data_IF_414045067530
#
_entry.id   IF_414045067530
#
_cell.length_a   1.000
_cell.length_b   1.000
_cell.length_c   1.000
_cell.angle_alpha   90.00
_cell.angle_beta   90.00
_cell.angle_gamma   90.00
#
_symmetry.space_group_name_H-M   'P 1'
#
loop_
_entity.id
_entity.type
_entity.pdbx_description
1 polymer ?
#
# COMPACT_ATOMS: atom_id res chain seq x y z
N UNK A 1 9.45 -13.47 -18.98
CA UNK A 1 8.72 -12.44 -17.98
C UNK A 1 7.56 -11.82 -18.87
N UNK A 2 6.04 -12.03 -18.65
CA UNK A 2 5.77 -11.58 -19.39
C UNK A 2 5.06 -10.52 -18.11
N UNK A 3 5.49 -9.27 -18.61
CA UNK A 3 4.96 -8.12 -17.69
C UNK A 3 3.78 -7.61 -17.90
N UNK A 4 3.11 -7.71 -17.01
CA UNK A 4 2.00 -6.98 -17.03
C UNK A 4 2.01 -6.09 -15.50
N UNK A 5 0.86 -5.26 -15.59
CA UNK A 5 0.75 -4.06 -14.54
C UNK A 5 -0.81 -3.31 -15.19
N UNK A 6 -0.74 -2.30 -14.61
CA UNK A 6 -1.46 -1.31 -14.92
C UNK A 6 -0.97 0.29 -14.34
N UNK A 7 -1.21 1.36 -15.47
CA UNK A 7 -1.06 2.61 -14.80
C UNK A 7 -2.21 3.48 -15.10
N UNK A 8 -2.25 4.81 -14.25
CA UNK A 8 -3.47 5.51 -14.03
C UNK A 8 -2.91 6.81 -14.04
N UNK A 9 -3.69 7.99 -14.43
CA UNK A 9 -3.16 9.15 -14.72
C UNK A 9 -4.21 9.78 -14.49
N UNK A 10 -3.96 11.05 -13.58
CA UNK A 10 -4.96 11.93 -13.08
C UNK A 10 -4.52 13.36 -13.19
N UNK A 11 -5.59 13.98 -13.56
CA UNK A 11 -5.45 15.73 -13.40
C UNK A 11 -5.36 15.73 -11.85
N UNK A 12 -4.33 16.47 -11.01
CA UNK A 12 -3.96 16.57 -10.01
C UNK A 12 -4.94 17.68 -9.44
N UNK A 13 -5.20 18.38 -9.90
CA UNK A 13 -6.09 19.89 -9.98
C UNK A 13 -7.77 19.40 -9.62
N UNK A 14 -8.27 18.95 -10.55
CA UNK A 14 -10.02 18.36 -10.78
C UNK A 14 -9.93 16.74 -10.44
N UNK A 15 -8.47 15.96 -10.28
CA UNK A 15 -9.40 14.51 -10.15
C UNK A 15 -9.13 13.79 -11.09
N UNK A 16 -9.54 14.85 -12.34
CA UNK A 16 -10.23 13.63 -13.48
C UNK A 16 -9.03 12.76 -14.39
N UNK A 17 -9.84 11.33 -14.45
CA UNK A 17 -8.97 10.49 -15.16
C UNK A 17 -8.79 10.95 -16.28
N UNK A 18 -7.17 10.80 -16.85
CA UNK A 18 -6.74 11.41 -18.31
C UNK A 18 -6.67 10.05 -18.67
N UNK A 19 -6.08 8.96 -18.31
CA UNK A 19 -5.82 7.65 -18.74
C UNK A 19 -5.77 6.49 -17.83
N UNK A 20 -6.37 5.37 -18.28
CA UNK A 20 -6.25 4.28 -17.48
C UNK A 20 -5.83 3.12 -18.49
N UNK A 21 -5.12 2.16 -17.88
CA UNK A 21 -4.19 1.24 -18.90
C UNK A 21 -3.91 0.15 -18.31
N UNK A 22 -4.75 -1.14 -18.16
CA UNK A 22 -4.14 -2.58 -17.71
C UNK A 22 -3.61 -3.13 -19.12
N UNK A 23 -2.33 -3.95 -18.77
CA UNK A 23 -1.05 -4.52 -19.76
C UNK A 23 -1.30 -6.17 -19.02
N UNK A 24 -1.25 -7.30 -20.14
CA UNK A 24 -1.51 -6.96 -21.75
C UNK A 24 -2.98 -6.59 -21.80
N UNK A 25 -3.10 -5.96 -23.13
CA UNK A 25 -4.74 -5.93 -23.45
C UNK A 25 -4.68 -7.37 -24.15
N UNK A 26 -5.74 -6.86 -24.91
CA UNK A 26 -6.56 -7.73 -26.31
C UNK A 26 -6.83 -6.73 -27.12
N UNK A 27 -7.11 -7.77 -28.38
CA UNK A 27 -8.13 -7.18 -29.76
C UNK A 27 -9.54 -7.13 -29.56
N UNK A 28 -9.67 -6.17 -29.00
CA UNK A 28 -11.49 -5.94 -29.48
C UNK A 28 -12.14 -6.18 -30.23
N UNK A 29 -11.76 -5.95 -31.66
CA UNK A 29 -11.99 -6.31 -33.05
C UNK A 29 -12.37 -7.98 -33.20
N UNK A 30 -11.37 -8.40 -32.83
CA UNK A 30 -11.57 -9.51 -32.81
C UNK A 30 -12.54 -10.55 -31.56
N UNK A 31 -13.29 -9.51 -30.63
CA UNK A 31 -14.38 -9.85 -29.42
C UNK A 31 -15.47 -9.67 -30.25
N UNK A 32 -15.71 -8.68 -31.36
CA UNK A 32 -16.84 -8.12 -31.94
C UNK A 32 -17.59 -9.00 -32.98
N UNK A 33 -18.90 -9.01 -32.88
CA UNK A 33 -19.41 -9.96 -33.86
C UNK A 33 -19.17 -11.33 -33.41
N UNK A 34 -18.94 -12.29 -34.41
CA UNK A 34 -18.35 -13.98 -34.45
C UNK A 34 -17.23 -13.64 -33.66
N UNK A 35 -17.23 -14.64 -32.30
CA UNK A 35 -15.59 -14.25 -31.86
C UNK A 35 -14.96 -16.08 -31.81
N UNK A 36 -14.06 -15.37 -32.61
CA UNK A 36 -12.93 -16.65 -33.12
C UNK A 36 -12.49 -17.72 -31.87
N UNK A 37 -13.08 -19.05 -31.83
CA UNK A 37 -12.87 -19.56 -30.65
C UNK A 37 -11.44 -20.30 -30.49
N UNK A 38 -10.59 -19.81 -31.31
CA UNK A 38 -8.93 -19.75 -31.36
C UNK A 38 -8.74 -19.19 -30.42
N UNK A 39 -8.76 -17.72 -30.82
CA UNK A 39 -8.05 -16.50 -30.10
C UNK A 39 -8.84 -16.36 -28.50
N UNK A 40 -10.59 -16.64 -28.49
CA UNK A 40 -10.54 -16.65 -27.38
C UNK A 40 -10.14 -17.29 -26.23
N UNK A 41 -9.90 -18.65 -27.10
CA UNK A 41 -8.83 -19.64 -26.22
C UNK A 41 -7.31 -19.49 -25.76
N UNK A 42 -6.85 -18.60 -26.76
CA UNK A 42 -5.57 -17.92 -26.22
C UNK A 42 -5.79 -17.34 -25.07
N UNK A 43 -6.84 -16.52 -24.94
CA UNK A 43 -7.15 -15.07 -24.19
C UNK A 43 -7.48 -15.91 -23.00
N UNK A 44 -8.16 -16.66 -22.64
CA UNK A 44 -8.54 -17.48 -21.50
C UNK A 44 -7.40 -18.25 -20.79
N UNK A 45 -6.85 -18.55 -21.16
CA UNK A 45 -5.50 -19.55 -21.25
C UNK A 45 -4.28 -18.81 -20.91
N UNK A 46 -4.10 -17.60 -21.37
CA UNK A 46 -2.91 -16.70 -21.23
C UNK A 46 -2.72 -16.80 -19.36
N UNK A 47 -1.47 -16.69 -19.00
CA UNK A 47 -0.93 -16.69 -17.53
C UNK A 47 -0.84 -14.78 -17.30
N UNK A 48 -1.08 -14.37 -18.40
CA UNK A 48 -0.48 -12.62 -18.02
C UNK A 48 -2.20 -12.21 -17.49
N UNK A 49 -2.67 -13.14 -17.98
CA UNK A 49 -4.49 -12.52 -17.61
C UNK A 49 -5.23 -11.20 -18.51
N UNK A 50 -4.52 -11.59 -19.62
CA UNK A 50 -5.03 -9.66 -20.50
C UNK A 50 -6.82 -9.73 -20.50
N UNK A 51 -7.66 -10.12 -20.25
CA UNK A 51 -9.08 -10.46 -19.53
C UNK A 51 -9.45 -9.71 -18.57
N UNK A 52 -8.38 -9.90 -17.36
CA UNK A 52 -8.45 -9.16 -16.20
C UNK A 52 -8.00 -7.86 -16.11
N UNK A 53 -9.05 -6.95 -15.75
CA UNK A 53 -8.51 -5.31 -15.46
C UNK A 53 -7.79 -5.03 -14.68
N UNK A 54 -6.42 -5.04 -14.34
CA UNK A 54 -5.59 -4.54 -13.61
C UNK A 54 -5.22 -3.29 -12.69
N UNK A 55 -6.28 -2.18 -13.94
CA UNK A 55 -6.18 -0.84 -13.44
C UNK A 55 -7.34 -0.85 -12.10
N UNK A 56 -8.47 -1.75 -12.05
CA UNK A 56 -9.77 -1.66 -11.61
C UNK A 56 -9.88 -2.45 -10.61
N UNK A 57 -9.80 -4.04 -11.01
CA UNK A 57 -9.60 -5.08 -10.18
C UNK A 57 -8.66 -5.71 -9.90
N UNK A 58 -7.07 -5.23 -9.94
CA UNK A 58 -6.24 -5.71 -9.28
C UNK A 58 -6.25 -5.04 -8.03
N UNK A 59 -5.67 -6.03 -7.13
CA UNK A 59 -5.24 -6.19 -5.71
C UNK A 59 -3.77 -6.35 -5.10
N UNK A 60 -3.36 -5.38 -4.86
CA UNK A 60 -1.64 -4.95 -4.32
C UNK A 60 -1.39 -4.38 -3.25
N UNK A 61 -0.57 -4.88 -2.31
CA UNK A 61 0.00 -4.22 -1.05
C UNK A 61 0.52 -2.64 -1.74
N UNK A 62 -0.09 -2.25 -1.08
CA UNK A 62 0.09 -0.35 -1.41
C UNK A 62 1.95 -0.20 -1.09
N UNK A 63 2.54 -0.79 -0.29
CA UNK A 63 4.28 -0.81 0.01
C UNK A 63 3.97 0.37 0.67
N UNK A 64 5.62 1.12 0.46
CA UNK A 64 5.82 2.05 0.95
C UNK A 64 5.09 3.53 0.79
N UNK A 65 4.41 3.60 -0.16
CA UNK A 65 3.45 4.81 -0.67
C UNK A 65 2.38 4.66 0.72
N UNK A 66 1.77 3.57 1.27
CA UNK A 66 1.28 4.20 2.69
C UNK A 66 1.96 4.60 3.80
N UNK A 67 2.93 4.55 3.79
CA UNK A 67 3.87 5.73 4.69
C UNK A 67 3.39 7.07 5.00
N UNK A 68 2.57 7.41 3.80
CA UNK A 68 2.17 8.95 4.15
C UNK A 68 0.75 8.52 4.60
N UNK A 69 -0.21 7.77 5.06
CA UNK A 69 -1.03 7.76 5.63
C UNK A 69 -0.73 7.42 7.07
N UNK A 70 0.27 6.77 7.63
CA UNK A 70 1.01 6.45 8.39
C UNK A 70 1.67 7.88 8.94
N UNK A 71 2.40 8.60 8.34
CA UNK A 71 3.12 9.40 8.95
C UNK A 71 1.79 10.67 9.20
N UNK A 72 0.47 10.97 8.65
CA UNK A 72 -0.42 11.86 8.70
C UNK A 72 -0.90 11.36 10.08
N UNK A 73 -1.49 10.09 9.98
CA UNK A 73 -1.81 9.12 11.38
C UNK A 73 -0.74 9.59 12.72
N UNK A 74 0.41 9.25 12.53
CA UNK A 74 1.52 9.94 13.77
C UNK A 74 1.36 11.04 14.33
N UNK A 75 1.63 12.37 13.25
CA UNK A 75 1.09 13.35 13.41
C UNK A 75 0.10 14.08 14.48
N UNK A 76 -0.82 13.27 13.46
CA UNK A 76 -2.78 13.76 13.89
C UNK A 76 -2.73 13.34 15.50
N UNK A 77 -2.23 12.27 15.68
CA UNK A 77 -2.59 11.67 16.91
C UNK A 77 -1.45 11.67 18.29
N UNK A 78 -0.49 12.52 18.01
CA UNK A 78 0.49 13.05 18.45
C UNK A 78 1.61 11.81 19.45
N UNK A 79 1.95 11.08 18.28
CA UNK A 79 2.68 9.74 18.88
C UNK A 79 3.95 10.13 18.35
N UNK A 80 4.21 11.35 16.87
CA UNK A 80 5.57 11.75 16.61
C UNK A 80 4.96 12.88 16.75
N UNK A 81 6.20 13.97 16.57
CA UNK A 81 6.76 15.16 16.30
C UNK A 81 7.75 14.93 15.31
N UNK A 82 7.54 15.50 13.92
CA UNK A 82 8.30 16.28 12.82
C UNK A 82 9.81 16.36 12.96
N UNK A 83 10.33 16.46 14.09
CA UNK A 83 11.44 16.88 14.06
C UNK A 83 12.00 16.22 15.74
N UNK A 84 11.15 14.99 15.90
CA UNK A 84 11.56 13.95 16.54
C UNK A 84 12.79 13.03 15.90
N UNK A 85 13.91 12.35 16.34
CA UNK A 85 15.01 11.66 15.60
C UNK A 85 14.01 10.61 16.12
N UNK A 86 14.07 9.59 15.48
CA UNK A 86 13.89 7.76 15.95
C UNK A 86 15.50 7.27 15.02
N UNK A 87 16.33 6.14 16.27
CA UNK A 87 17.25 6.05 15.38
C UNK A 87 16.75 4.50 15.16
N UNK A 88 17.08 4.32 13.05
CA UNK A 88 17.25 2.62 12.81
C UNK A 88 18.30 2.59 13.11
N UNK A 89 18.09 1.01 13.68
CA UNK A 89 19.22 0.18 14.19
C UNK A 89 18.77 -1.31 13.27
N UNK A 90 18.63 -1.36 12.22
CA UNK A 90 17.67 -2.13 10.86
C UNK A 90 16.84 -3.35 11.86
N UNK A 91 16.97 -3.48 12.82
CA UNK A 91 15.90 -4.53 13.26
C UNK A 91 15.19 -3.99 14.39
N UNK A 92 13.94 -4.38 14.11
CA UNK A 92 13.03 -3.44 15.31
C UNK A 92 13.14 -4.18 16.58
N UNK A 93 13.05 -3.73 17.59
CA UNK A 93 13.23 -4.90 18.47
C UNK A 93 11.98 -4.95 19.48
N UNK A 94 11.04 -4.60 18.60
CA UNK A 94 9.34 -5.16 19.28
C UNK A 94 9.12 -5.72 18.98
N UNK A 95 7.80 -6.46 18.95
CA UNK A 95 6.96 -7.54 18.03
C UNK A 95 7.97 -8.36 17.48
N UNK A 96 7.56 -9.08 16.79
CA UNK A 96 8.29 -10.33 16.03
C UNK A 96 9.85 -9.44 15.58
N UNK A 97 10.36 -8.67 15.93
CA UNK A 97 11.66 -8.32 15.44
C UNK A 97 11.61 -8.16 13.78
N UNK A 98 10.73 -7.28 12.96
CA UNK A 98 10.77 -6.92 12.19
C UNK A 98 12.11 -6.44 11.25
N UNK A 99 12.64 -6.61 10.12
CA UNK A 99 13.69 -5.94 9.47
C UNK A 99 13.65 -5.03 9.18
N UNK A 100 14.16 -3.85 9.05
CA UNK A 100 14.43 -2.86 7.91
C UNK A 100 15.13 -2.97 6.57
N UNK A 101 14.72 -2.36 5.65
CA UNK A 101 14.54 -3.25 4.23
C UNK A 101 16.26 -3.02 4.03
N UNK A 102 17.17 -2.17 4.97
CA UNK A 102 18.40 -1.70 4.44
C UNK A 102 19.14 -3.09 5.15
N UNK A 103 18.78 -3.21 6.66
CA UNK A 103 19.24 -4.26 7.14
C UNK A 103 18.91 -5.91 6.55
N UNK A 104 18.31 -5.91 5.76
CA UNK A 104 17.95 -7.16 4.89
C UNK A 104 18.45 -7.66 3.47
N UNK A 105 19.12 -6.64 3.02
CA UNK A 105 20.03 -6.16 1.73
C UNK A 105 21.08 -5.72 2.09
N UNK A 106 21.87 -5.08 3.03
CA UNK A 106 22.87 -4.91 3.42
C UNK A 106 23.94 -5.18 4.81
N UNK A 107 22.46 -5.53 5.86
CA UNK A 107 22.88 -5.98 7.14
C UNK A 107 23.60 -4.82 7.56
N UNK A 108 23.17 -3.22 6.91
CA UNK A 108 22.99 -2.21 7.60
C UNK A 108 21.84 -1.76 8.53
N UNK A 109 22.09 -0.28 8.88
CA UNK A 109 20.71 0.40 9.27
C UNK A 109 21.14 1.89 9.10
N UNK A 110 20.22 2.72 8.98
CA UNK A 110 19.63 3.88 8.78
C UNK A 110 20.65 4.83 9.49
N UNK A 111 20.97 4.73 10.93
CA UNK A 111 20.96 5.70 11.67
C UNK A 111 19.46 6.43 12.52
N UNK A 112 20.18 7.84 13.00
CA UNK A 112 19.18 8.73 13.32
C UNK A 112 17.92 9.42 12.48
N UNK A 113 16.90 9.21 12.08
CA UNK A 113 16.01 10.00 10.97
C UNK A 113 14.91 10.24 11.45
N UNK A 114 14.22 11.74 11.73
CA UNK A 114 13.26 12.33 11.20
C UNK A 114 12.31 12.31 10.30
N UNK A 115 10.96 12.64 10.43
CA UNK A 115 9.93 11.76 9.90
C UNK A 115 9.77 12.50 8.42
N UNK A 116 10.66 13.20 8.11
CA UNK A 116 11.08 13.59 6.64
C UNK A 116 12.42 12.65 6.13
N UNK A 117 13.11 12.36 7.02
CA UNK A 117 14.66 11.30 6.21
C UNK A 117 13.91 9.95 6.25
N UNK A 118 13.35 9.66 7.25
CA UNK A 118 12.15 8.49 7.31
C UNK A 118 11.36 8.01 6.18
N UNK A 119 10.77 9.09 5.52
CA UNK A 119 9.96 9.12 4.41
C UNK A 119 11.09 8.80 3.01
N UNK A 120 11.93 9.74 2.62
CA UNK A 120 13.22 9.50 2.11
C UNK A 120 14.01 8.49 1.88
N UNK A 121 14.15 8.18 2.76
CA UNK A 121 14.93 6.28 2.95
C UNK A 121 14.39 5.50 2.59
N UNK A 122 12.78 5.43 2.82
CA UNK A 122 11.92 4.34 3.10
C UNK A 122 11.97 3.17 4.38
N UNK A 123 12.05 4.19 5.58
CA UNK A 123 13.02 3.70 6.38
C UNK A 123 11.91 2.51 7.56
N UNK A 124 11.41 1.45 6.94
CA UNK A 124 10.66 0.09 7.58
C UNK A 124 10.67 0.60 8.79
N UNK A 125 11.74 0.72 9.94
CA UNK A 125 12.13 0.63 11.04
C UNK A 125 11.34 1.92 11.78
N UNK A 126 11.83 3.12 11.62
CA UNK A 126 10.80 4.24 11.65
C UNK A 126 9.48 4.08 11.96
N UNK A 127 8.68 3.11 10.47
CA UNK A 127 7.35 3.18 10.13
C UNK A 127 6.83 1.88 11.16
N UNK A 128 7.75 0.95 11.20
CA UNK A 128 7.25 -0.20 12.88
C UNK A 128 7.42 0.33 13.97
N UNK A 129 8.11 1.32 14.35
CA UNK A 129 7.78 2.37 15.34
C UNK A 129 6.60 3.15 15.82
N UNK A 130 6.10 3.49 14.66
CA UNK A 130 5.22 4.56 14.46
C UNK A 130 4.04 3.71 14.96
N UNK A 131 3.80 2.56 13.95
CA UNK A 131 2.87 1.75 14.30
C UNK A 131 2.55 0.94 15.43
N UNK A 132 3.63 0.49 15.92
CA UNK A 132 3.84 0.44 17.74
C UNK A 132 3.40 1.71 18.70
N UNK A 133 3.64 2.56 18.18
CA UNK A 133 3.12 3.72 19.30
C UNK A 133 1.47 4.07 19.04
N UNK A 134 1.09 4.12 17.66
CA UNK A 134 -0.45 4.21 17.77
C UNK A 134 -0.97 2.86 18.28
N UNK A 135 -0.47 1.87 18.45
CA UNK A 135 -0.89 1.04 19.52
C UNK A 135 -0.66 0.61 20.37
N UNK A 136 -0.12 2.06 20.88
CA UNK A 136 -0.19 1.70 22.81
C UNK A 136 -1.20 2.43 23.29
N UNK A 137 -2.26 2.13 24.61
CA UNK A 137 -3.38 2.33 25.07
C UNK A 137 -3.08 3.44 26.11
N UNK A 138 -3.41 4.13 26.57
CA UNK A 138 -3.49 5.46 27.38
C UNK A 138 -2.62 4.82 28.64
N UNK A 139 -2.41 3.51 29.36
CA UNK A 139 -1.63 2.89 30.32
C UNK A 139 0.11 2.64 29.69
N UNK A 140 -0.33 3.11 28.10
CA UNK A 140 1.52 2.51 27.88
C UNK A 140 1.17 0.96 27.05
N UNK A 141 0.63 0.16 27.04
CA UNK A 141 0.30 -0.86 27.33
C UNK A 141 -0.33 -1.51 25.44
N UNK A 142 0.68 -2.43 25.18
CA UNK A 142 0.42 -2.69 23.20
C UNK A 142 -0.86 -3.04 23.11
N UNK A 143 -1.81 -2.92 22.29
CA UNK A 143 -3.13 -2.76 22.03
C UNK A 143 -3.52 -2.62 20.34
N UNK A 144 -3.52 -4.30 19.84
CA UNK A 144 -3.24 -4.24 18.35
C UNK A 144 -4.01 -3.63 17.70
N UNK A 145 -5.61 -3.88 18.35
CA UNK A 145 -7.11 -3.85 17.56
C UNK A 145 -6.85 -2.03 17.52
N UNK A 146 -5.98 -1.35 18.87
CA UNK A 146 -6.16 0.48 18.56
C UNK A 146 -5.22 0.70 17.66
N UNK A 147 -4.54 0.33 17.67
CA UNK A 147 -3.03 0.33 16.52
C UNK A 147 -3.32 0.56 14.86
N UNK A 148 -4.75 -1.03 14.69
CA UNK A 148 -5.26 -1.37 13.22
C UNK A 148 -6.22 -0.28 13.37
N UNK A 149 -7.14 0.11 14.23
CA UNK A 149 -8.26 1.24 14.21
C UNK A 149 -7.45 2.61 13.74
N UNK A 150 -6.55 2.93 14.34
CA UNK A 150 -5.72 4.21 13.93
C UNK A 150 -5.52 4.19 12.69
N UNK A 151 -4.74 3.19 12.19
CA UNK A 151 -4.57 3.25 10.70
C UNK A 151 -5.70 3.28 9.73
N UNK A 152 -6.57 2.21 10.21
CA UNK A 152 -8.08 2.63 9.70
C UNK A 152 -8.35 3.99 9.40
N UNK A 153 -9.01 4.51 9.90
CA UNK A 153 -8.96 6.02 10.57
C UNK A 153 -8.68 6.72 9.53
N UNK A 154 -7.48 7.04 9.34
CA UNK A 154 -6.05 7.67 8.29
C UNK A 154 -6.53 6.63 7.02
N UNK A 155 -6.54 5.97 6.60
CA UNK A 155 -6.38 5.12 5.54
C UNK A 155 -7.91 5.79 5.03
N UNK A 156 -9.16 6.03 5.79
CA UNK A 156 -10.23 5.84 5.37
C UNK A 156 -10.37 7.81 4.46
N UNK A 157 -9.42 8.61 5.45
CA UNK A 157 -9.69 10.12 5.24
C UNK A 157 -8.82 9.92 3.93
N UNK A 158 -7.46 9.13 3.51
CA UNK A 158 -7.24 9.13 2.29
C UNK A 158 -8.22 8.31 1.05
N UNK A 159 -9.39 7.83 1.37
CA UNK A 159 -10.22 7.58 0.44
C UNK A 159 -10.04 5.78 0.31
N UNK A 160 -9.15 5.06 1.43
CA UNK A 160 -9.58 3.89 0.80
C UNK A 160 -10.34 2.73 1.49
N UNK A 161 -10.56 2.15 1.15
CA UNK A 161 -11.98 1.11 1.45
C UNK A 161 -13.65 1.61 1.31
N UNK A 162 -13.07 3.07 -0.06
CA UNK A 162 -14.25 3.34 -1.05
C UNK A 162 -13.74 3.26 -2.21
N UNK A 163 -14.98 3.21 -2.80
CA UNK A 163 -15.21 3.11 -4.52
C UNK A 163 -14.56 3.95 -5.36
N UNK A 164 -13.88 4.70 -6.28
CA UNK A 164 -13.06 5.67 -6.57
C UNK A 164 -13.97 6.76 -7.47
N UNK A 165 -15.12 5.67 -7.51
CA UNK A 165 -16.31 6.79 -8.28
C UNK A 165 -15.78 6.46 -10.14
N UNK A 166 -15.36 5.93 -10.42
CA UNK A 166 -14.87 5.51 -12.02
C UNK A 166 -15.84 4.95 -12.61
N UNK A 167 -16.76 4.37 -13.99
CA UNK A 167 -17.54 4.46 -14.54
C UNK A 167 -18.16 2.83 -14.42
N UNK A 168 -16.50 2.30 -14.62
CA UNK A 168 -16.37 1.15 -15.11
C UNK A 168 -16.55 0.17 -13.15
N UNK A 169 -16.27 -1.54 -13.51
CA UNK A 169 -16.46 -1.60 -12.68
C UNK A 169 -15.15 -2.04 -11.79
N UNK A 170 -15.19 -2.16 -10.05
CA UNK A 170 -13.98 -1.64 -9.48
C UNK A 170 -13.96 -2.48 -8.44
N UNK A 171 -12.79 -3.39 -8.14
CA UNK A 171 -12.79 -4.00 -6.54
C UNK A 171 -12.27 -2.54 -5.59
N UNK A 172 -13.25 -3.43 -4.49
CA UNK A 172 -12.65 -2.11 -3.30
C UNK A 172 -11.45 -2.39 -2.52
N UNK A 173 -10.57 -1.69 -2.12
CA UNK A 173 -9.62 -1.80 -1.59
C UNK A 173 -9.96 -2.40 -0.11
N UNK A 174 -8.86 -3.15 0.56
CA UNK A 174 -8.53 -3.59 1.90
C UNK A 174 -8.24 -3.18 2.68
N UNK A 175 -8.38 -2.48 3.75
CA UNK A 175 -7.48 -1.88 4.82
C UNK A 175 -7.00 -3.47 5.64
N UNK A 176 -5.96 -3.30 5.91
CA UNK A 176 -5.37 -4.23 7.33
C UNK A 176 -6.33 -4.59 8.57
N UNK A 177 -5.85 -5.67 8.48
CA UNK A 177 -6.64 -6.09 10.00
C UNK A 177 -6.14 -6.76 10.74
N UNK A 178 -4.91 -7.07 10.53
CA UNK A 178 -3.48 -7.83 11.25
C UNK A 178 -2.13 -6.83 11.01
N UNK A 179 -1.46 -7.16 12.53
CA UNK A 179 -0.27 -6.55 12.17
C UNK A 179 0.25 -5.06 11.71
N UNK A 180 -0.45 -4.18 13.38
CA UNK A 180 0.12 -2.85 13.13
C UNK A 180 1.15 -2.49 12.04
N UNK A 181 2.07 -2.85 13.04
CA UNK A 181 3.43 -2.47 12.67
C UNK A 181 3.87 -2.79 11.07
N UNK A 182 3.40 -3.56 10.37
CA UNK A 182 3.81 -3.87 8.94
C UNK A 182 2.66 -3.68 8.19
N UNK A 183 1.49 -3.27 8.85
CA UNK A 183 0.59 -2.82 8.35
C UNK A 183 0.91 -0.83 8.20
N UNK A 184 1.98 -0.50 8.78
CA UNK A 184 2.51 0.49 8.82
C UNK A 184 3.28 0.88 7.76
N UNK A 185 3.87 0.22 6.98
CA UNK A 185 4.62 0.29 5.79
C UNK A 185 3.70 -0.40 4.72
N UNK A 186 2.44 -0.41 4.67
CA UNK A 186 1.43 -0.81 3.44
C UNK A 186 1.55 -2.44 3.11
N UNK A 187 2.04 -3.68 4.45
CA UNK A 187 2.21 -4.67 3.94
C UNK A 187 1.04 -5.21 5.42
N UNK A 188 1.30 -6.52 6.14
CA UNK A 188 0.22 -7.21 6.31
C UNK A 188 -0.98 -7.33 5.56
N UNK A 189 -1.98 -7.40 5.97
CA UNK A 189 -3.31 -7.67 4.83
C UNK A 189 -3.88 -6.63 4.16
N UNK A 190 -3.17 -5.74 3.99
CA UNK A 190 -3.66 -4.49 3.11
C UNK A 190 -3.60 -4.83 1.61
N UNK A 191 -4.55 -4.79 0.97
CA UNK A 191 -4.70 -5.13 -0.69
C UNK A 191 -5.19 -3.75 -1.40
N UNK A 192 -4.65 -3.06 -1.86
CA UNK A 192 -5.74 -2.32 -2.18
C UNK A 192 -5.29 -2.20 -3.84
#
# INVERSE_FOLDING_TARGET
DPCSGSAIVTDTTTGELLAMVSYPGYDLNKLSGTVDAEYWNKLINDQSEPLYDKATQGRIAPGSVYKLVTTSAGLEEGVIDSSEYINCIGTFDKLDHPRCWIARETGGEHGPLNTAGAIEQSCNFYFYEVGYRLSLNENGEYDAERGLAMLRKYAEKYGFGEKSGVEVAENLSQISTEYPATSAIGQGTNNM
#
